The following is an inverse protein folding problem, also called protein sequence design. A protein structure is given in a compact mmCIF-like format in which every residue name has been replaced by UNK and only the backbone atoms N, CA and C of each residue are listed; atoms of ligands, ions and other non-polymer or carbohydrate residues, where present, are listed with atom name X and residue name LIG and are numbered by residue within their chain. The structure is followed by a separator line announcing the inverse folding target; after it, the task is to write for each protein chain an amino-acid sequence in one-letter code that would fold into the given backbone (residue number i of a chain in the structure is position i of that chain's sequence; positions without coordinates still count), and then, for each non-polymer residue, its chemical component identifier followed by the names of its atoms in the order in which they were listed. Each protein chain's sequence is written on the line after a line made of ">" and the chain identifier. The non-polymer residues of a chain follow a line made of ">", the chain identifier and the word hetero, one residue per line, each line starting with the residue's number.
data_IF_875285944620
#
_entry.id   IF_875285944620
#
_cell.length_a   1.000
_cell.length_b   1.000
_cell.length_c   1.000
_cell.angle_alpha   90.00
_cell.angle_beta   90.00
_cell.angle_gamma   90.00
#
_symmetry.space_group_name_H-M   'P 1'
#
loop_
_entity.id
_entity.type
_entity.pdbx_description
1 polymer ?
#
# COMPACT_ATOMS: atom_id res chain seq x y z
N UNK A 1 4.93 -46.60 -4.03
CA UNK A 1 5.40 -44.98 -4.47
C UNK A 1 4.68 -44.00 -3.49
N UNK A 2 5.36 -43.39 -2.87
CA UNK A 2 4.89 -43.06 -1.18
C UNK A 2 4.38 -41.13 -1.68
N UNK A 3 3.78 -41.14 -0.44
CA UNK A 3 3.44 -39.51 0.03
C UNK A 3 2.08 -39.00 -1.13
N UNK A 4 1.06 -38.96 -0.37
CA UNK A 4 0.38 -38.24 0.61
C UNK A 4 0.06 -36.73 0.12
N UNK A 5 -1.09 -36.11 0.72
CA UNK A 5 -1.37 -35.24 1.53
C UNK A 5 -2.08 -33.79 0.45
N UNK A 6 -2.72 -33.40 1.14
CA UNK A 6 -3.77 -32.64 0.40
C UNK A 6 -2.91 -30.96 -0.07
N UNK A 7 -3.22 -29.98 -1.30
CA UNK A 7 -3.27 -28.72 -0.76
C UNK A 7 -4.07 -27.56 -2.29
N UNK A 8 -5.06 -28.29 -2.33
CA UNK A 8 -5.95 -27.50 -3.39
C UNK A 8 -6.11 -26.04 -2.79
N UNK A 9 -5.73 -25.87 -1.42
CA UNK A 9 -5.82 -24.20 -1.07
C UNK A 9 -4.69 -23.26 -1.35
N UNK A 10 -3.14 -23.94 -2.12
CA UNK A 10 -2.16 -23.48 -2.57
C UNK A 10 -2.23 -23.04 -3.98
N UNK A 11 -3.08 -23.86 -4.37
CA UNK A 11 -3.30 -23.87 -6.02
C UNK A 11 -3.83 -22.47 -6.72
N UNK A 12 -4.96 -22.09 -5.62
CA UNK A 12 -6.29 -20.94 -5.61
C UNK A 12 -5.23 -19.82 -5.44
N UNK A 13 -4.42 -19.97 -4.19
CA UNK A 13 -3.81 -18.46 -4.16
C UNK A 13 -2.52 -18.24 -4.61
N UNK A 14 -1.72 -19.14 -5.55
CA UNK A 14 -0.98 -18.75 -6.71
C UNK A 14 -1.49 -18.35 -7.80
N UNK A 15 -2.66 -19.05 -8.44
CA UNK A 15 -3.88 -18.41 -9.40
C UNK A 15 -4.05 -17.11 -9.06
N UNK A 16 -4.68 -16.74 -7.53
CA UNK A 16 -4.50 -15.34 -7.53
C UNK A 16 -3.42 -14.16 -7.25
N UNK A 17 -2.11 -14.67 -7.23
CA UNK A 17 -1.07 -13.87 -7.10
C UNK A 17 -0.52 -13.62 -8.50
N UNK A 18 -0.88 -14.62 -9.11
CA UNK A 18 -0.32 -14.19 -10.74
C UNK A 18 -0.88 -13.18 -11.72
N UNK A 19 -2.62 -13.38 -11.49
CA UNK A 19 -3.78 -12.97 -11.67
C UNK A 19 -3.43 -11.19 -10.90
N UNK A 20 -3.09 -11.09 -9.58
CA UNK A 20 -2.63 -9.52 -9.20
C UNK A 20 -1.66 -8.98 -10.22
N UNK A 21 -0.28 -9.88 -10.04
CA UNK A 21 0.52 -9.82 -10.49
C UNK A 21 0.85 -9.14 -12.26
N UNK A 22 -0.37 -9.81 -12.55
CA UNK A 22 0.05 -9.27 -14.41
C UNK A 22 -1.49 -8.45 -14.68
N UNK A 23 -2.54 -7.96 -13.36
CA UNK A 23 -3.52 -7.10 -12.92
C UNK A 23 -2.43 -5.59 -12.58
N UNK A 24 -1.34 -5.80 -12.15
CA UNK A 24 -0.30 -4.61 -12.11
C UNK A 24 0.19 -3.96 -12.93
N UNK A 25 -0.28 -3.06 -13.81
CA UNK A 25 0.74 -2.18 -14.91
C UNK A 25 2.35 -1.67 -14.42
N UNK A 26 2.93 -1.92 -15.62
CA UNK A 26 4.13 -2.08 -14.87
C UNK A 26 4.38 -1.13 -13.63
N UNK A 27 5.18 -1.03 -12.36
CA UNK A 27 5.06 -0.43 -11.09
C UNK A 27 5.76 0.94 -11.46
N UNK A 28 6.47 1.07 -12.79
CA UNK A 28 7.19 2.60 -13.26
C UNK A 28 6.29 3.43 -14.09
N UNK A 29 4.63 2.72 -15.31
CA UNK A 29 3.73 3.43 -15.45
C UNK A 29 3.20 4.50 -14.66
N UNK A 30 2.85 3.47 -13.74
CA UNK A 30 1.78 4.55 -12.18
C UNK A 30 3.09 5.18 -11.65
N UNK A 31 4.17 4.66 -11.70
CA UNK A 31 4.75 6.00 -10.75
C UNK A 31 5.95 6.28 -12.45
N UNK A 32 5.74 6.82 -13.17
CA UNK A 32 6.39 7.84 -14.30
C UNK A 32 6.92 9.34 -13.56
N UNK A 33 7.37 10.13 -14.41
CA UNK A 33 8.39 11.16 -13.53
C UNK A 33 7.43 11.79 -13.37
N UNK A 34 6.72 12.23 -13.97
CA UNK A 34 5.46 13.41 -13.72
C UNK A 34 4.76 12.50 -12.72
N UNK A 35 4.00 11.71 -12.41
CA UNK A 35 2.91 11.42 -11.80
C UNK A 35 3.49 11.05 -10.37
N UNK A 36 4.82 10.73 -10.43
CA UNK A 36 5.74 10.58 -9.19
C UNK A 36 6.00 11.70 -7.95
N UNK A 37 6.47 12.48 -8.87
CA UNK A 37 6.08 14.34 -8.80
C UNK A 37 5.03 14.66 -7.74
N UNK A 38 3.78 14.54 -8.39
CA UNK A 38 2.88 14.65 -7.91
C UNK A 38 2.17 13.64 -6.50
N UNK A 39 2.49 12.72 -7.10
CA UNK A 39 2.17 11.94 -5.53
C UNK A 39 2.91 12.07 -4.45
N UNK A 40 4.67 12.63 -5.00
CA UNK A 40 5.11 13.51 -4.02
C UNK A 40 4.66 14.69 -2.98
N UNK A 41 4.60 15.25 -4.11
CA UNK A 41 3.85 16.50 -3.26
C UNK A 41 2.21 16.94 -2.84
N UNK A 42 1.60 15.78 -3.22
CA UNK A 42 0.46 15.29 -2.56
C UNK A 42 0.41 14.82 -1.01
N UNK A 43 1.55 13.77 -0.93
CA UNK A 43 2.10 12.98 -0.03
C UNK A 43 2.35 14.14 1.27
N UNK A 44 3.41 14.71 0.70
CA UNK A 44 4.32 15.66 1.54
C UNK A 44 3.10 17.34 2.04
N UNK A 45 2.34 17.24 1.33
CA UNK A 45 1.37 18.33 1.75
C UNK A 45 0.12 17.66 2.34
N UNK A 46 -0.13 16.79 2.32
CA UNK A 46 -1.56 16.03 2.81
C UNK A 46 -0.66 15.42 4.26
N UNK A 47 0.73 15.01 4.09
CA UNK A 47 1.09 15.06 5.66
C UNK A 47 1.30 16.49 6.64
N UNK A 48 1.74 17.42 6.07
CA UNK A 48 1.60 18.62 6.79
C UNK A 48 0.35 19.51 6.68
N UNK A 49 -0.67 18.65 6.09
CA UNK A 49 -1.91 19.48 6.49
C UNK A 49 -2.27 18.32 7.86
N UNK A 50 -2.51 17.61 7.75
CA UNK A 50 -2.59 16.11 8.69
C UNK A 50 -1.70 16.43 9.86
N UNK A 51 -0.64 16.92 10.51
CA UNK A 51 0.22 17.54 11.46
C UNK A 51 -0.23 18.58 11.90
N UNK A 52 -0.55 19.41 11.13
CA UNK A 52 -1.96 20.55 11.59
C UNK A 52 -3.07 20.17 11.90
N UNK A 53 -3.65 19.55 11.13
CA UNK A 53 -5.26 19.18 11.84
C UNK A 53 -4.89 18.00 13.39
N UNK A 54 -3.64 17.05 13.35
CA UNK A 54 -3.26 16.90 14.67
C UNK A 54 -2.96 17.58 15.67
N UNK A 55 -2.08 18.82 15.14
CA UNK A 55 -1.82 19.58 15.95
C UNK A 55 -2.79 20.41 16.86
N UNK A 56 -4.05 20.56 16.21
CA UNK A 56 -4.90 21.79 16.53
C UNK A 56 -6.12 20.83 17.62
N UNK A 57 -6.27 19.71 16.73
CA UNK A 57 -6.68 18.54 17.31
C UNK A 57 -6.75 17.91 18.59
N UNK A 58 -5.38 17.29 18.58
CA UNK A 58 -4.60 16.79 19.75
C UNK A 58 -4.10 17.91 20.86
N UNK A 59 -5.31 18.22 21.56
CA UNK A 59 -4.60 19.12 22.57
C UNK A 59 -4.31 17.87 24.09
N UNK A 60 -2.79 18.17 23.55
CA UNK A 60 -1.82 17.53 24.56
C UNK A 60 -2.26 17.71 26.16
N UNK A 61 -3.18 16.73 26.67
CA UNK A 61 -3.58 17.43 27.74
C UNK A 61 -2.51 16.67 28.94
N UNK A 62 -1.27 18.23 30.01
CA UNK A 62 -0.60 17.73 30.41
C UNK A 62 -1.13 16.27 31.65
N UNK A 63 -0.27 14.76 31.23
CA UNK A 63 -0.33 13.95 31.93
C UNK A 63 -0.15 14.49 33.50
N UNK A 64 -1.06 15.02 34.94
CA UNK A 64 -1.04 14.42 35.92
C UNK A 64 -1.41 13.18 36.92
#
# INVERSE_FOLDING_TARGET
>A
MAGRSGSNNKDYNMKLIDTLYNQVPAFTDVFDEETWYIFVACFVTGTLVLAFILSRFITLKPVE
#
